data_IF_094112991632
#
_entry.id   IF_094112991632
#
_cell.length_a   1.000
_cell.length_b   1.000
_cell.length_c   1.000
_cell.angle_alpha   90.00
_cell.angle_beta   90.00
_cell.angle_gamma   90.00
#
_symmetry.space_group_name_H-M   'P 1'
#
loop_
_entity.id
_entity.type
_entity.pdbx_description
1 polymer ?
#
# COMPACT_ATOMS: atom_id res chain seq x y z
N UNK A 1 6.00 5.52 -10.88
CA UNK A 1 5.59 4.93 -9.71
C UNK A 1 6.75 4.27 -9.06
N UNK A 2 7.28 4.71 -7.89
CA UNK A 2 8.23 4.45 -6.94
C UNK A 2 8.03 3.75 -6.11
N UNK A 3 8.70 2.40 -5.72
CA UNK A 3 8.29 1.48 -4.71
C UNK A 3 9.78 1.10 -3.80
N UNK A 4 9.68 1.29 -2.26
CA UNK A 4 11.19 0.99 -1.97
C UNK A 4 10.75 0.48 -0.75
N UNK A 5 11.81 -0.54 -0.57
CA UNK A 5 11.53 -1.46 0.73
C UNK A 5 12.61 -1.72 1.41
N UNK A 6 12.19 -1.23 2.89
CA UNK A 6 13.17 -0.63 4.16
C UNK A 6 13.82 -1.94 5.34
N UNK A 7 14.47 -2.11 5.09
CA UNK A 7 14.58 -2.92 6.33
C UNK A 7 15.09 -2.71 7.83
N UNK A 8 14.22 -2.52 8.53
CA UNK A 8 14.43 -1.87 9.92
C UNK A 8 15.34 -2.59 11.23
N UNK A 9 15.85 -3.83 10.47
CA UNK A 9 16.85 -4.48 11.15
C UNK A 9 16.49 -5.04 12.75
N UNK A 10 14.86 -5.11 12.91
CA UNK A 10 14.18 -5.73 14.28
C UNK A 10 12.76 -6.69 13.53
N UNK A 11 13.18 -7.59 12.43
CA UNK A 11 11.94 -8.55 11.45
C UNK A 11 11.09 -7.54 11.07
N UNK A 12 11.22 -6.26 10.83
CA UNK A 12 9.72 -5.66 10.37
C UNK A 12 10.61 -4.65 8.86
N UNK A 13 9.76 -4.84 8.14
CA UNK A 13 10.00 -4.09 6.62
C UNK A 13 8.91 -3.20 6.63
N UNK A 14 9.59 -1.36 6.13
CA UNK A 14 8.71 -0.73 5.52
C UNK A 14 8.35 -0.91 4.15
N UNK A 15 6.91 -0.65 3.74
CA UNK A 15 6.74 -0.58 2.49
C UNK A 15 6.58 1.14 1.79
N UNK A 16 7.79 2.22 0.96
CA UNK A 16 7.00 3.52 0.62
C UNK A 16 6.61 2.96 -0.82
N UNK A 17 5.25 3.61 -0.85
CA UNK A 17 5.07 3.61 -2.36
C UNK A 17 4.40 5.35 -2.85
N UNK A 18 5.71 5.81 -3.95
CA UNK A 18 5.36 7.09 -5.00
C UNK A 18 4.72 7.15 -6.00
N UNK A 19 3.31 8.38 -5.40
CA UNK A 19 2.90 8.02 -7.02
C UNK A 19 3.12 9.48 -7.87
N UNK A 20 2.52 9.40 -8.95
CA UNK A 20 2.64 10.50 -9.65
C UNK A 20 1.24 10.88 -9.47
N UNK A 21 0.45 12.15 -9.91
CA UNK A 21 -0.93 12.75 -9.98
C UNK A 21 -1.74 11.96 -10.70
N UNK A 22 -1.71 11.32 -11.89
CA UNK A 22 -2.09 10.69 -12.68
C UNK A 22 -2.46 9.31 -12.26
N UNK A 23 -1.26 8.68 -11.55
CA UNK A 23 -1.52 6.95 -10.60
C UNK A 23 -1.99 7.24 -9.79
N UNK A 24 -2.40 8.72 -8.91
CA UNK A 24 -2.93 8.61 -8.27
C UNK A 24 -4.84 8.31 -8.32
N UNK A 25 -4.82 8.89 -9.44
CA UNK A 25 -6.44 9.12 -10.21
C UNK A 25 -7.03 8.14 -10.59
N UNK A 26 -5.84 7.14 -10.76
CA UNK A 26 -6.06 5.49 -11.82
C UNK A 26 -6.06 4.77 -10.37
N UNK A 27 -5.15 5.01 -9.27
CA UNK A 27 -5.58 4.14 -8.34
C UNK A 27 -6.90 4.15 -7.59
N UNK A 28 -7.39 5.07 -7.07
CA UNK A 28 -9.05 5.88 -6.93
C UNK A 28 -9.93 5.29 -7.69
N UNK A 29 -9.67 4.59 -8.96
CA UNK A 29 -10.52 3.91 -9.81
C UNK A 29 -10.88 2.93 -9.38
N UNK A 30 -9.66 2.13 -9.35
CA UNK A 30 -8.92 0.57 -9.13
C UNK A 30 -10.24 0.64 -7.56
N UNK A 31 -10.02 1.02 -6.64
CA UNK A 31 -10.42 1.27 -5.44
C UNK A 31 -11.59 1.47 -5.67
N UNK A 32 -12.18 2.32 -6.48
CA UNK A 32 -14.17 2.04 -6.36
C UNK A 32 -14.22 0.89 -7.03
N UNK A 33 -13.77 0.65 -7.96
CA UNK A 33 -14.05 -0.82 -8.56
C UNK A 33 -14.26 -1.96 -7.41
N UNK A 34 -13.17 -2.11 -6.82
CA UNK A 34 -12.97 -3.32 -5.44
C UNK A 34 -14.46 -2.67 -4.56
N UNK A 35 -14.76 -1.54 -4.57
CA UNK A 35 -16.06 -1.63 -3.58
C UNK A 35 -17.07 -1.97 -4.13
N UNK A 36 -17.28 -1.86 -6.15
CA UNK A 36 -18.78 -2.56 -6.40
C UNK A 36 -18.59 -4.18 -6.67
N UNK A 37 -17.16 -4.33 -6.86
CA UNK A 37 -17.46 -6.03 -6.90
C UNK A 37 -15.86 -6.41 -6.45
N UNK A 38 -16.55 -7.02 -4.87
CA UNK A 38 -15.24 -6.82 -3.94
C UNK A 38 -14.40 -8.44 -4.20
N UNK A 39 -14.78 -9.26 -4.78
CA UNK A 39 -14.61 -10.65 -5.29
C UNK A 39 -13.03 -10.20 -5.77
N UNK A 40 -13.46 -9.18 -6.45
CA UNK A 40 -11.87 -8.62 -7.34
C UNK A 40 -10.64 -8.04 -6.86
N UNK A 41 -9.57 -8.21 -7.70
CA UNK A 41 -8.26 -7.86 -6.70
C UNK A 41 -7.50 -7.10 -8.22
N UNK A 42 -6.63 -6.20 -7.60
CA UNK A 42 -5.37 -5.55 -9.26
C UNK A 42 -4.20 -5.51 -7.96
N UNK A 43 -3.00 -5.82 -9.53
CA UNK A 43 -1.84 -5.74 -8.91
C UNK A 43 -1.00 -3.96 -9.24
N UNK A 44 0.26 -4.10 -8.49
CA UNK A 44 0.32 -3.53 -8.49
C UNK A 44 2.17 -3.98 -8.95
N UNK A 45 2.87 -4.26 -10.28
CA UNK A 45 4.15 -5.05 -10.48
C UNK A 45 4.93 -4.04 -10.94
N UNK A 46 6.22 -4.60 -10.83
CA UNK A 46 7.35 -4.49 -10.95
C UNK A 46 7.44 -4.90 -12.23
N UNK A 47 8.51 -4.88 -13.23
CA UNK A 47 9.10 -5.21 -14.55
C UNK A 47 10.01 -6.59 -14.35
N UNK A 48 10.52 -7.09 -12.98
CA UNK A 48 11.37 -8.00 -12.40
C UNK A 48 12.58 -7.85 -13.22
N UNK A 49 13.28 -6.72 -13.58
CA UNK A 49 14.66 -6.83 -14.29
C UNK A 49 15.40 -6.40 -13.48
N UNK A 50 15.67 -6.39 -12.00
CA UNK A 50 16.70 -6.10 -11.00
C UNK A 50 16.97 -7.55 -10.70
N UNK A 51 18.09 -8.05 -9.43
CA UNK A 51 18.31 -9.37 -9.01
C UNK A 51 17.22 -9.70 -7.87
N UNK A 52 16.47 -8.52 -6.83
CA UNK A 52 15.76 -8.97 -6.28
C UNK A 52 15.24 -7.56 -5.97
N UNK A 53 13.95 -7.76 -4.63
CA UNK A 53 13.23 -6.66 -4.73
C UNK A 53 11.44 -6.86 -4.63
N UNK A 54 10.60 -6.01 -4.64
CA UNK A 54 9.78 -5.61 -4.80
C UNK A 54 8.87 -6.07 -5.97
N UNK A 55 8.58 -7.71 -5.99
CA UNK A 55 7.77 -8.10 -7.36
C UNK A 55 6.27 -7.80 -7.92
N UNK A 56 5.67 -7.62 -6.54
CA UNK A 56 3.98 -7.43 -6.75
C UNK A 56 3.67 -6.99 -5.46
N UNK A 57 2.60 -6.14 -5.62
CA UNK A 57 1.46 -5.54 -4.38
C UNK A 57 0.18 -5.94 -4.87
N UNK A 58 -0.51 -7.22 -4.07
CA UNK A 58 -1.71 -7.33 -4.59
C UNK A 58 -2.66 -5.93 -3.71
N UNK A 59 -3.96 -6.09 -4.17
CA UNK A 59 -4.51 -4.92 -3.58
C UNK A 59 -6.06 -5.81 -3.65
N UNK A 60 -6.96 -5.93 -2.10
CA UNK A 60 -8.16 -6.76 -2.53
C UNK A 60 -8.95 -6.38 -1.04
N UNK A 61 -9.93 -6.74 -1.32
CA UNK A 61 -11.22 -6.58 -0.02
C UNK A 61 -10.70 -7.13 0.71
N UNK A 62 -10.65 -7.25 2.29
CA UNK A 62 -10.35 -8.09 3.51
C UNK A 62 -11.95 -8.81 3.38
N UNK A 63 -11.87 -10.12 4.09
CA UNK A 63 -13.40 -10.69 5.00
C UNK A 63 -13.27 -10.26 6.43
N UNK A 64 -14.92 -10.55 6.92
CA UNK A 64 -14.92 -10.08 8.14
C UNK A 64 -14.41 -11.64 9.19
N UNK A 65 -13.75 -12.36 8.60
CA UNK A 65 -13.26 -13.46 9.25
C UNK A 65 -11.52 -13.04 9.27
N UNK A 66 -11.00 -12.39 8.87
CA UNK A 66 -9.73 -12.16 8.76
C UNK A 66 -9.31 -11.31 10.22
N UNK A 67 -7.72 -11.66 10.36
CA UNK A 67 -7.58 -10.62 11.67
C UNK A 67 -6.66 -9.62 10.79
N UNK A 68 -6.72 -8.64 11.53
CA UNK A 68 -6.19 -6.99 10.92
C UNK A 68 -4.91 -7.30 11.69
N UNK A 69 -3.83 -6.69 10.57
CA UNK A 69 -2.46 -6.91 11.46
C UNK A 69 -2.08 -5.12 11.17
N UNK A 70 -2.75 -4.60 10.94
CA UNK A 70 -2.08 -3.20 10.22
C UNK A 70 -3.35 -2.15 10.55
N UNK A 71 -2.89 -0.64 10.43
CA UNK A 71 -3.95 0.30 10.49
C UNK A 71 -4.58 1.33 9.49
N UNK A 72 -4.79 2.18 9.50
CA UNK A 72 -5.15 3.53 8.76
C UNK A 72 -5.51 4.39 9.85
N UNK A 73 -3.96 5.60 9.38
CA UNK A 73 -4.63 6.44 10.01
C UNK A 73 -5.18 7.79 9.21
N UNK A 74 -5.65 7.58 8.18
CA UNK A 74 -6.32 8.76 7.62
C UNK A 74 -6.05 10.02 7.42
N UNK A 75 -4.95 10.74 8.07
CA UNK A 75 -4.31 11.65 8.33
C UNK A 75 -3.32 11.69 6.49
N UNK A 76 -3.57 12.87 5.65
CA UNK A 76 -2.25 13.55 5.15
C UNK A 76 -1.13 14.14 5.80
N UNK A 77 -0.08 13.58 6.14
CA UNK A 77 0.97 14.21 6.61
C UNK A 77 2.05 14.98 5.85
N UNK A 78 2.60 15.81 6.04
CA UNK A 78 4.12 16.73 5.19
C UNK A 78 5.33 15.84 5.57
N UNK A 79 5.88 15.64 4.25
CA UNK A 79 7.20 15.08 4.32
C UNK A 79 8.09 15.44 5.50
N UNK A 80 8.60 14.13 6.47
CA UNK A 80 8.79 13.84 7.37
C UNK A 80 8.76 14.36 8.48
N UNK A 81 6.77 14.73 8.78
CA UNK A 81 6.77 14.37 9.92
C UNK A 81 6.03 12.93 10.32
N UNK A 82 5.97 12.45 11.68
CA UNK A 82 6.17 11.47 12.54
C UNK A 82 4.53 11.27 12.42
N UNK A 83 4.45 10.35 12.07
CA UNK A 83 2.52 9.39 12.68
C UNK A 83 2.28 9.93 13.90
N UNK A 84 1.42 10.13 14.57
CA UNK A 84 0.41 11.05 15.67
C UNK A 84 0.73 9.02 15.98
N UNK A 85 1.17 8.77 17.50
CA UNK A 85 0.92 7.99 18.17
C UNK A 85 -0.93 7.22 18.03
N UNK A 86 -1.11 6.20 17.25
CA UNK A 86 -2.71 5.68 17.36
C UNK A 86 -2.92 5.43 18.70
N UNK A 87 -3.67 6.18 19.49
CA UNK A 87 -4.17 5.66 20.35
C UNK A 87 -4.31 7.12 21.58
N UNK A 88 -4.84 8.60 21.06
CA UNK A 88 -5.06 9.68 22.04
C UNK A 88 -6.55 9.55 22.39
#
# INVERSE_FOLDING_TARGET
MHAELEDWNNGWHGLRLSLLPQEISRLIELLQDLQQDPEQHFHISSDYSAESGLGDIEISTATESEQHNMSLSGLALAPGTDKPALGA
#
